data_IF_860412066863
#
_entry.id   IF_860412066863
#
_cell.length_a   1.000
_cell.length_b   1.000
_cell.length_c   1.000
_cell.angle_alpha   90.00
_cell.angle_beta   90.00
_cell.angle_gamma   90.00
#
_symmetry.space_group_name_H-M   'P 1'
#
loop_
_entity.id
_entity.type
_entity.pdbx_description
1 polymer ?
#
# COMPACT_ATOMS: atom_id res chain seq x y z
N UNK A 1 -10.21 -1.21 11.36
CA UNK A 1 -9.29 -1.81 11.47
C UNK A 1 -9.51 -3.71 11.84
N UNK A 2 -9.92 -3.39 12.99
CA UNK A 2 -10.44 -4.83 13.64
C UNK A 2 -12.47 -5.71 12.66
N UNK A 3 -12.83 -6.17 12.82
CA UNK A 3 -14.17 -6.24 12.93
C UNK A 3 -15.09 -5.75 13.05
N UNK A 4 -14.97 -4.86 14.09
CA UNK A 4 -16.07 -3.77 14.74
C UNK A 4 -15.90 -2.48 14.10
N UNK A 5 -16.76 -1.98 13.89
CA UNK A 5 -16.44 -0.62 13.59
C UNK A 5 -16.07 0.32 14.70
N UNK A 6 -16.22 0.30 16.21
CA UNK A 6 -15.75 0.39 17.21
C UNK A 6 -15.04 -0.06 17.96
N UNK A 7 -14.60 0.71 18.86
CA UNK A 7 -14.03 -0.04 20.01
C UNK A 7 -14.68 -1.40 20.80
N UNK A 8 -13.87 -2.27 20.23
CA UNK A 8 -14.69 -3.54 21.09
C UNK A 8 -13.68 -4.37 22.23
N UNK A 9 -13.88 -4.45 23.41
CA UNK A 9 -13.48 -5.30 24.13
C UNK A 9 -13.23 -6.66 24.10
N UNK A 10 -14.08 -7.35 23.46
CA UNK A 10 -14.05 -8.41 23.25
C UNK A 10 -13.37 -8.91 21.90
N UNK A 11 -13.09 -8.30 21.13
CA UNK A 11 -12.33 -8.52 19.85
C UNK A 11 -10.82 -9.06 20.01
N UNK A 12 -10.77 -10.18 19.48
CA UNK A 12 -8.96 -10.48 19.88
C UNK A 12 -8.16 -9.94 19.01
N UNK A 13 -7.01 -10.03 19.40
CA UNK A 13 -6.12 -9.04 18.65
C UNK A 13 -5.90 -10.00 17.42
N UNK A 14 -6.04 -11.08 16.82
CA UNK A 14 -6.06 -12.11 15.60
C UNK A 14 -7.12 -11.66 14.75
N UNK A 15 -7.81 -10.63 15.30
CA UNK A 15 -9.27 -10.47 13.79
C UNK A 15 -8.54 -8.71 13.62
N UNK A 16 -7.14 -8.50 14.10
CA UNK A 16 -6.84 -7.10 13.78
C UNK A 16 -6.40 -6.86 12.52
N UNK A 17 -6.22 -6.66 11.26
CA UNK A 17 -5.15 -6.87 9.99
C UNK A 17 -4.31 -6.49 10.51
N UNK A 18 -3.34 -7.82 10.06
CA UNK A 18 -1.87 -7.58 9.99
C UNK A 18 -1.35 -5.53 9.28
N UNK A 19 0.04 -5.07 9.91
CA UNK A 19 0.27 -3.96 8.93
C UNK A 19 0.48 -4.00 7.43
N UNK A 20 1.25 -5.13 7.17
CA UNK A 20 1.32 -5.71 5.98
C UNK A 20 -0.14 -5.56 5.37
N UNK A 21 -1.28 -6.50 5.78
CA UNK A 21 -3.00 -6.63 5.39
C UNK A 21 -2.85 -4.92 4.88
N UNK A 22 -2.74 -3.93 5.69
CA UNK A 22 -3.49 -2.53 5.92
C UNK A 22 -2.42 -2.11 4.49
N UNK A 23 -1.24 -2.08 4.83
CA UNK A 23 -0.36 -1.35 3.44
C UNK A 23 -0.98 -1.98 1.97
N UNK A 24 -1.22 -3.71 1.66
CA UNK A 24 -2.03 -3.94 0.57
C UNK A 24 -3.33 -3.26 0.61
N UNK A 25 -4.03 -3.11 1.45
CA UNK A 25 -5.06 -2.66 1.13
C UNK A 25 -5.20 -1.07 0.22
N UNK A 26 -4.60 -0.14 1.17
CA UNK A 26 -3.83 0.79 0.68
C UNK A 26 -3.38 1.43 -0.80
N UNK A 27 -2.78 0.26 -1.12
CA UNK A 27 -1.99 -0.04 -2.40
C UNK A 27 -2.99 -0.30 -3.81
N UNK A 28 -3.98 -1.46 -3.17
CA UNK A 28 -5.22 -1.45 -4.55
C UNK A 28 -6.02 -0.41 -4.39
N UNK A 29 -6.38 -0.23 -3.21
CA UNK A 29 -7.55 0.91 -3.40
C UNK A 29 -6.88 2.10 -4.28
N UNK A 30 -5.86 3.08 -3.53
CA UNK A 30 -4.79 3.84 -4.41
C UNK A 30 -4.54 3.50 -6.18
N UNK A 31 -4.30 2.58 -6.24
CA UNK A 31 -4.21 2.05 -7.35
C UNK A 31 -5.84 1.56 -8.81
N UNK A 32 -6.42 1.85 -7.81
CA UNK A 32 -7.98 1.73 -8.46
C UNK A 32 -8.44 3.15 -8.67
N UNK A 33 -7.48 4.12 -8.35
CA UNK A 33 -8.12 5.23 -8.00
C UNK A 33 -9.05 6.08 -6.93
N UNK A 34 -9.34 5.08 -6.04
CA UNK A 34 -9.75 5.26 -4.69
C UNK A 34 -9.10 5.90 -3.82
N UNK A 35 -9.91 6.38 -2.46
CA UNK A 35 -8.64 6.75 -1.07
C UNK A 35 -9.56 6.10 0.08
N UNK A 36 -8.55 5.50 1.18
CA UNK A 36 -9.06 4.54 1.76
C UNK A 36 -9.12 5.42 3.07
N UNK A 37 -10.48 5.09 3.41
CA UNK A 37 -10.43 6.08 5.11
C UNK A 37 -10.53 4.40 6.44
N UNK A 38 -9.19 4.82 6.51
CA UNK A 38 -9.07 3.85 7.77
C UNK A 38 -9.73 4.06 9.06
N UNK A 39 -10.58 3.30 9.97
CA UNK A 39 -11.36 3.17 11.00
C UNK A 39 -10.79 3.15 11.90
N UNK A 40 -10.21 4.08 13.29
CA UNK A 40 -9.67 3.24 14.61
C UNK A 40 -11.11 3.64 15.40
N UNK A 41 -10.85 2.92 16.27
CA UNK A 41 -11.99 2.66 17.74
C UNK A 41 -11.20 2.77 18.96
N UNK A 42 -11.44 4.94 19.78
CA UNK A 42 -10.96 4.81 20.77
C UNK A 42 -11.58 3.63 21.65
N UNK A 43 -10.80 3.83 23.09
CA UNK A 43 -11.81 3.46 24.23
C UNK A 43 -12.48 4.27 25.17
N UNK A 44 -13.10 4.09 25.80
CA UNK A 44 -14.29 4.43 26.55
C UNK A 44 -13.86 6.23 27.32
N UNK A 45 -12.19 5.95 27.07
CA UNK A 45 -11.34 7.27 27.72
C UNK A 45 -10.46 7.78 27.00
N UNK A 46 -10.75 7.49 25.76
CA UNK A 46 -10.21 8.44 24.37
C UNK A 46 -9.07 7.97 24.43
N UNK A 47 -8.27 6.72 24.66
CA UNK A 47 -7.06 6.03 24.28
C UNK A 47 -7.45 5.15 23.21
N UNK A 48 -6.32 5.28 22.16
CA UNK A 48 -6.43 4.52 20.56
C UNK A 48 -5.87 3.52 21.41
N UNK A 49 -6.43 1.93 21.25
CA UNK A 49 -5.47 0.56 21.77
C UNK A 49 -3.91 0.38 20.85
N UNK A 50 -3.43 -0.34 21.98
CA UNK A 50 -1.94 0.18 21.45
C UNK A 50 -1.70 -0.72 20.24
N UNK A 51 -2.59 -2.16 19.63
CA UNK A 51 -2.26 -2.84 18.51
C UNK A 51 -2.44 -1.80 17.22
N UNK A 52 -3.50 -0.51 17.96
CA UNK A 52 -3.96 0.41 16.45
C UNK A 52 -2.85 1.39 16.47
N UNK A 53 -2.32 1.72 17.44
CA UNK A 53 -1.09 2.54 17.60
C UNK A 53 -0.06 1.75 16.54
N UNK A 54 0.43 0.87 17.07
CA UNK A 54 1.48 0.07 16.09
C UNK A 54 1.19 -0.21 14.51
N UNK A 55 -0.15 -0.62 14.51
CA UNK A 55 -0.17 -0.57 12.60
C UNK A 55 -0.18 0.59 12.00
N UNK A 56 -0.38 1.91 12.99
CA UNK A 56 -0.31 3.19 11.86
C UNK A 56 0.79 3.73 12.17
N UNK A 57 1.87 3.05 13.39
CA UNK A 57 3.11 3.42 12.83
C UNK A 57 3.84 3.10 11.95
N UNK A 58 3.68 1.62 11.69
CA UNK A 58 4.20 0.78 10.59
C UNK A 58 3.83 1.26 8.96
N UNK A 59 2.31 1.47 9.10
CA UNK A 59 1.81 2.44 7.61
C UNK A 59 3.05 3.34 7.80
N UNK A 60 2.96 4.34 8.61
CA UNK A 60 3.43 5.67 8.51
C UNK A 60 4.92 5.88 8.43
N UNK A 61 5.85 4.63 8.55
CA UNK A 61 6.90 3.97 8.32
C UNK A 61 7.31 3.50 6.97
N UNK A 62 6.00 2.88 6.61
CA UNK A 62 5.71 2.38 5.43
C UNK A 62 5.92 3.25 3.61
N UNK A 63 4.99 4.61 4.43
CA UNK A 63 4.86 5.81 3.66
C UNK A 63 5.91 6.89 3.66
N UNK A 64 6.89 6.91 4.59
CA UNK A 64 8.13 7.24 4.67
C UNK A 64 8.93 7.54 3.06
N UNK A 65 8.80 5.76 2.91
CA UNK A 65 9.57 5.29 2.29
C UNK A 65 8.94 5.52 0.56
N UNK A 66 7.68 5.08 0.66
CA UNK A 66 7.04 4.70 -0.73
C UNK A 66 6.00 5.94 -1.17
N UNK A 67 5.53 6.90 0.14
CA UNK A 67 4.64 7.39 -0.11
C UNK A 67 4.58 8.67 -1.09
N UNK A 68 5.48 8.46 -2.25
CA UNK A 68 5.62 9.13 -3.28
C UNK A 68 4.26 8.38 -4.53
N UNK A 69 4.90 7.44 -4.58
CA UNK A 69 3.88 6.47 -5.21
C UNK A 69 2.54 6.38 -5.02
N UNK A 70 2.36 7.02 -3.43
CA UNK A 70 0.52 6.98 -3.22
C UNK A 70 0.30 8.68 -3.12
N UNK A 71 1.01 9.19 -2.73
CA UNK A 71 0.74 11.10 -2.37
C UNK A 71 0.44 12.01 -3.61
N UNK A 72 -0.89 12.52 -3.79
CA UNK A 72 -1.16 12.80 -5.17
C UNK A 72 -0.75 12.28 -6.64
N UNK A 73 -0.78 10.86 -6.51
CA UNK A 73 -1.04 9.76 -7.24
C UNK A 73 -2.27 9.73 -7.72
N UNK A 74 -2.49 9.28 -9.31
CA UNK A 74 -3.56 8.73 -9.89
C UNK A 74 -3.28 7.65 -10.41
N UNK A 75 -4.61 6.30 -10.72
CA UNK A 75 -4.32 5.62 -11.38
C UNK A 75 -3.33 6.05 -12.67
N UNK A 76 -3.23 4.82 -13.31
CA UNK A 76 -2.69 4.56 -14.60
C UNK A 76 -3.62 4.32 -15.63
N UNK A 77 -3.92 5.07 -16.44
CA UNK A 77 -5.26 4.87 -17.91
C UNK A 77 -5.10 3.20 -18.18
N UNK A 78 -3.23 2.88 -18.43
CA UNK A 78 -2.91 1.47 -19.27
C UNK A 78 -2.83 0.64 -18.52
N UNK A 79 -3.01 0.85 -17.05
CA UNK A 79 -2.78 -0.56 -16.03
C UNK A 79 -3.93 -1.76 -16.08
N UNK A 80 -3.77 -2.85 -16.06
CA UNK A 80 -4.58 -4.09 -16.28
C UNK A 80 -5.38 -3.86 -15.69
N UNK A 81 -6.36 -5.13 -15.92
CA UNK A 81 -7.77 -4.60 -14.71
C UNK A 81 -7.12 -5.86 -13.91
N UNK A 82 -7.33 -5.17 -12.51
CA UNK A 82 -6.94 -5.75 -11.19
C UNK A 82 -8.27 -6.33 -10.38
N UNK A 83 -7.90 -7.79 -10.16
CA UNK A 83 -8.66 -9.01 -9.41
C UNK A 83 -7.90 -8.84 -7.92
N UNK A 84 -8.90 -9.76 -7.67
CA UNK A 84 -8.01 -10.18 -6.25
C UNK A 84 -6.80 -10.87 -6.01
N UNK A 85 -6.32 -11.71 -6.62
CA UNK A 85 -5.18 -12.03 -7.28
C UNK A 85 -3.95 -11.27 -7.47
N UNK A 86 -3.92 -9.82 -8.00
CA UNK A 86 -3.55 -8.91 -8.54
C UNK A 86 -2.29 -8.86 -7.15
N UNK A 87 -1.02 -9.19 -7.44
CA UNK A 87 0.36 -8.52 -6.86
C UNK A 87 1.18 -7.67 -7.44
N UNK A 88 0.67 -6.57 -8.44
CA UNK A 88 1.45 -5.27 -9.42
C UNK A 88 0.67 -4.83 -9.64
N UNK A 89 0.32 -3.65 -8.33
CA UNK A 89 -0.27 -2.17 -8.90
C UNK A 89 0.91 -1.72 -9.43
N UNK A 90 -0.11 -0.20 -10.32
CA UNK A 90 0.23 1.07 -10.43
C UNK A 90 -0.48 2.07 -10.53
N UNK A 91 0.48 3.09 -10.02
CA UNK A 91 0.10 4.55 -9.72
C UNK A 91 0.88 5.46 -10.92
N UNK A 92 0.18 6.67 -10.75
CA UNK A 92 1.10 7.52 -12.03
C UNK A 92 1.05 9.27 -11.35
N UNK A 93 2.32 9.35 -11.02
CA UNK A 93 2.29 11.00 -10.54
C UNK A 93 3.41 11.52 -11.46
N UNK A 94 2.94 12.89 -12.26
CA UNK A 94 3.47 13.98 -13.06
C UNK A 94 3.97 13.08 -14.22
N UNK A 95 5.58 12.64 -14.20
CA UNK A 95 5.72 11.95 -15.17
C UNK A 95 6.01 10.59 -15.37
N UNK A 96 5.89 10.49 -13.56
CA UNK A 96 6.69 8.90 -13.16
C UNK A 96 5.29 7.92 -13.49
N UNK A 97 5.83 6.37 -13.31
CA UNK A 97 4.44 5.51 -13.24
C UNK A 97 5.46 5.03 -12.12
N UNK A 98 4.46 4.30 -11.70
CA UNK A 98 5.11 3.73 -10.15
C UNK A 98 4.26 2.02 -9.65
N UNK A 99 5.27 1.28 -10.12
CA UNK A 99 4.68 -0.12 -9.60
C UNK A 99 5.22 -0.39 -8.79
N UNK A 100 4.01 -0.91 -8.25
CA UNK A 100 4.04 -1.41 -6.89
C UNK A 100 4.36 -2.89 -6.32
N UNK A 101 4.38 -3.52 -6.25
CA UNK A 101 4.42 -5.29 -6.27
C UNK A 101 4.21 -5.76 -4.75
N UNK A 102 3.27 -6.31 -4.11
CA UNK A 102 3.06 -6.73 -3.07
C UNK A 102 3.66 -8.02 -2.74
N UNK A 103 4.51 -8.71 -3.40
CA UNK A 103 5.39 -9.66 -3.06
C UNK A 103 6.51 -9.63 -4.16
N UNK A 104 7.46 -9.68 -3.86
CA UNK A 104 8.53 -9.89 -4.67
C UNK A 104 8.46 -11.23 -5.20
N UNK A 105 8.96 -11.19 -6.57
CA UNK A 105 9.39 -12.42 -7.87
C UNK A 105 10.93 -12.01 -8.45
N UNK A 106 11.70 -13.00 -8.94
CA UNK A 106 12.80 -12.78 -9.72
C UNK A 106 12.54 -11.96 -10.90
N UNK A 107 11.29 -11.99 -11.46
CA UNK A 107 11.08 -11.48 -12.83
C UNK A 107 9.63 -10.83 -12.84
N UNK A 108 9.74 -9.27 -12.74
CA UNK A 108 8.26 -8.66 -12.96
C UNK A 108 8.22 -8.43 -14.61
N UNK A 109 7.16 -8.82 -15.09
CA UNK A 109 6.85 -8.51 -16.37
C UNK A 109 5.56 -7.16 -16.61
N UNK A 110 6.43 -6.27 -17.07
CA UNK A 110 5.11 -4.82 -16.63
C UNK A 110 5.08 -5.15 -19.10
N UNK A 111 3.44 -5.24 -18.95
CA UNK A 111 2.95 -4.66 -20.44
C UNK A 111 2.49 -3.54 -20.51
N UNK A 112 2.34 -3.16 -22.14
CA UNK A 112 1.98 -1.94 -22.50
C UNK A 112 3.12 -0.77 -22.09
N UNK A 113 3.97 -1.07 -22.21
CA UNK A 113 5.13 -0.06 -22.21
C UNK A 113 5.72 0.07 -23.10
N UNK A 114 5.53 1.30 -24.11
CA UNK A 114 6.10 1.37 -25.75
C UNK A 114 7.50 2.19 -25.66
N UNK A 115 7.80 2.63 -24.22
CA UNK A 115 9.19 3.42 -24.63
C UNK A 115 10.39 3.40 -23.50
N UNK A 116 11.55 3.52 -23.67
CA UNK A 116 12.85 3.32 -23.07
C UNK A 116 12.29 3.45 -21.43
N UNK A 117 12.74 2.83 -20.81
CA UNK A 117 12.17 2.65 -19.14
C UNK A 117 13.34 3.36 -18.16
N UNK A 118 13.59 4.12 -17.68
CA UNK A 118 14.88 4.69 -16.86
C UNK A 118 13.91 3.69 -15.34
N UNK A 119 14.58 2.73 -14.67
CA UNK A 119 13.71 2.07 -13.58
C UNK A 119 15.12 2.87 -12.51
N UNK A 120 14.11 3.03 -11.91
CA UNK A 120 14.79 3.27 -10.07
C UNK A 120 14.22 2.65 -9.28
N UNK A 121 14.99 1.07 -8.74
CA UNK A 121 14.34 0.56 -7.50
C UNK A 121 14.79 1.06 -6.12
N UNK A 122 14.05 1.09 -5.23
CA UNK A 122 13.93 1.21 -4.07
C UNK A 122 13.64 0.23 -2.83
N UNK A 123 14.54 -0.51 -2.57
CA UNK A 123 14.22 -1.24 -1.54
C UNK A 123 13.65 -0.59 -0.21
N UNK A 124 13.14 -1.50 0.72
CA UNK A 124 12.62 -1.18 2.20
C UNK A 124 12.82 -2.53 2.40
N UNK A 125 13.90 -2.81 3.54
CA UNK A 125 14.42 -3.98 4.60
C UNK A 125 14.14 -3.41 5.43
N UNK A 126 12.58 -3.48 5.96
CA UNK A 126 12.42 -4.01 7.15
C UNK A 126 12.34 -5.03 7.43
N UNK A 127 12.44 -6.05 8.18
CA UNK A 127 12.75 -7.34 8.71
C UNK A 127 11.33 -7.94 8.51
N UNK A 128 10.43 -7.93 8.12
CA UNK A 128 9.02 -8.17 7.61
C UNK A 128 8.26 -7.94 6.47
N UNK A 129 8.37 -6.94 5.83
CA UNK A 129 7.98 -6.69 4.69
C UNK A 129 9.06 -6.29 3.70
N UNK A 130 9.55 -6.75 2.51
CA UNK A 130 10.04 -6.73 1.16
C UNK A 130 8.92 -6.19 0.24
N UNK A 131 8.96 -4.34 0.59
CA UNK A 131 8.04 -3.80 -0.63
C UNK A 131 9.01 -3.41 -1.55
N UNK A 132 8.81 -3.82 -2.55
CA UNK A 132 10.06 -3.23 -3.44
C UNK A 132 9.14 -2.25 -4.64
N UNK A 133 9.59 -1.24 -4.72
CA UNK A 133 9.23 -0.10 -5.79
C UNK A 133 10.07 -0.04 -6.84
N UNK A 134 9.66 -0.07 -7.97
CA UNK A 134 9.96 0.29 -9.48
C UNK A 134 9.15 1.91 -9.84
N UNK A 135 10.15 3.03 -9.95
CA UNK A 135 10.00 3.73 -10.46
C UNK A 135 10.51 4.11 -12.01
N UNK A 136 9.57 4.38 -12.47
CA UNK A 136 9.55 3.95 -14.24
C UNK A 136 9.39 5.74 -14.69
N UNK A 137 10.62 6.11 -15.11
CA UNK A 137 10.03 7.58 -15.74
C UNK A 137 10.12 7.95 -17.49
N UNK A 138 8.29 7.78 -17.47
CA UNK A 138 8.30 7.96 -19.14
C UNK A 138 8.72 9.70 -19.45
N UNK A 139 9.53 9.72 -20.49
CA UNK A 139 9.41 10.73 -21.33
C UNK A 139 8.65 10.90 -22.50
#
# INVERSE_FOLDING_TARGET
MGESFGYNRNENLAVYRTSEQLVHQLIDIVARGGNLLLNIGPTADGRIPVIMQQRLSDMGDWLKVNGEGIYGSRRWEKAPKYTKDTKLFFTKKDKNLYAITQKWEDTITIQNINKPLKINLQFNSTEHTCNYRFKSIVH
#
